data_IF_863452891225
#
_entry.id   IF_863452891225
#
_cell.length_a   1.000
_cell.length_b   1.000
_cell.length_c   1.000
_cell.angle_alpha   90.00
_cell.angle_beta   90.00
_cell.angle_gamma   90.00
#
_symmetry.space_group_name_H-M   'P 1'
#
loop_
_entity.id
_entity.type
_entity.pdbx_description
1 polymer ?
#
# COMPACT_ATOMS: atom_id res chain seq x y z
N UNK A 1 -10.12 5.79 -21.66
CA UNK A 1 -10.13 4.49 -21.15
C UNK A 1 -8.45 3.95 -21.06
N UNK A 2 -7.92 3.83 -20.32
CA UNK A 2 -8.38 2.91 -18.53
C UNK A 2 -7.43 3.81 -17.82
N UNK A 3 -7.74 4.25 -16.37
CA UNK A 3 -6.90 4.84 -15.92
C UNK A 3 -6.62 3.61 -14.61
N UNK A 4 -6.91 1.97 -15.62
CA UNK A 4 -7.30 0.71 -14.32
C UNK A 4 -5.63 0.09 -15.05
N UNK A 5 -4.99 0.90 -15.85
CA UNK A 5 -4.13 -0.27 -16.12
C UNK A 5 -2.48 -0.12 -14.99
N UNK A 6 -2.52 1.23 -14.55
CA UNK A 6 -1.29 1.31 -13.59
C UNK A 6 -1.83 0.37 -11.88
N UNK A 7 -1.42 -0.98 -11.86
CA UNK A 7 -1.41 -1.56 -10.72
C UNK A 7 -1.08 -0.81 -9.38
N UNK A 8 -0.08 0.47 -9.28
CA UNK A 8 -0.48 1.30 -8.08
C UNK A 8 -1.54 2.06 -7.73
N UNK A 9 -2.19 2.53 -8.82
CA UNK A 9 -3.86 3.36 -8.84
C UNK A 9 -4.32 2.56 -8.48
N UNK A 10 -4.50 1.47 -9.03
CA UNK A 10 -5.77 0.47 -8.55
C UNK A 10 -5.31 0.01 -6.91
N UNK A 11 -4.49 -0.45 -6.62
CA UNK A 11 -4.25 -0.98 -5.27
C UNK A 11 -4.46 0.51 -4.32
N UNK A 12 -3.83 1.96 -4.69
CA UNK A 12 -4.13 2.91 -4.14
C UNK A 12 -5.54 3.06 -3.66
N UNK A 13 -6.64 3.10 -4.88
CA UNK A 13 -7.80 3.26 -4.50
C UNK A 13 -8.41 2.10 -3.48
N UNK A 14 -7.88 0.82 -3.69
CA UNK A 14 -8.73 -0.08 -2.69
C UNK A 14 -7.99 0.04 -1.46
N UNK A 15 -6.89 0.68 -0.94
CA UNK A 15 -6.32 0.94 0.31
C UNK A 15 -7.14 1.98 0.54
N UNK A 16 -7.95 3.34 0.10
CA UNK A 16 -8.53 4.21 0.52
C UNK A 16 -9.95 3.75 0.94
N UNK A 17 -10.51 2.50 0.92
CA UNK A 17 -11.59 2.16 1.30
C UNK A 17 -11.86 1.35 2.61
N UNK A 18 -10.31 1.09 2.97
CA UNK A 18 -9.75 0.32 4.15
C UNK A 18 -9.61 0.89 5.39
N UNK A 19 -9.97 0.62 6.44
CA UNK A 19 -9.66 1.56 8.22
C UNK A 19 -8.17 0.91 8.11
N UNK A 20 -7.05 1.37 8.27
CA UNK A 20 -6.04 0.85 9.10
C UNK A 20 -6.34 -0.01 10.41
N UNK A 21 -6.01 -1.07 10.39
CA UNK A 21 -6.37 -2.38 11.28
C UNK A 21 -5.68 -1.90 13.11
N UNK A 22 -4.17 -1.04 12.86
CA UNK A 22 -4.00 -0.94 13.90
C UNK A 22 -4.65 0.60 14.75
N UNK A 23 -5.13 1.43 13.96
CA UNK A 23 -5.57 2.60 14.54
C UNK A 23 -7.15 3.25 14.18
N UNK A 24 -7.51 2.85 13.30
CA UNK A 24 -8.66 2.72 12.47
C UNK A 24 -8.57 4.06 11.44
N UNK A 25 -7.54 4.22 10.98
CA UNK A 25 -7.36 5.65 10.12
C UNK A 25 -7.56 5.34 8.72
N UNK A 26 -8.22 5.97 8.40
CA UNK A 26 -8.27 5.24 6.44
C UNK A 26 -6.66 6.01 5.28
N UNK A 27 -5.59 6.44 6.49
CA UNK A 27 -4.53 6.86 5.57
C UNK A 27 -3.60 5.71 5.34
N UNK A 28 -4.37 4.92 4.55
CA UNK A 28 -3.51 3.65 4.07
C UNK A 28 -3.22 4.28 2.55
N UNK A 29 -1.56 3.57 2.47
CA UNK A 29 -0.79 4.32 1.25
C UNK A 29 0.09 3.10 0.69
N UNK A 30 0.46 2.49 -0.25
CA UNK A 30 1.23 1.63 -0.95
C UNK A 30 2.48 2.20 -1.21
N UNK A 31 3.77 1.29 -0.81
CA UNK A 31 4.62 1.56 -0.54
C UNK A 31 5.38 0.73 -1.54
N UNK A 32 6.38 0.72 -2.36
CA UNK A 32 7.73 -0.07 -3.24
C UNK A 32 8.68 -0.11 -2.04
N UNK A 33 9.03 -1.74 -1.29
CA UNK A 33 10.66 -1.63 -1.06
C UNK A 33 11.18 -2.29 -2.09
N UNK A 34 12.28 -1.77 -2.44
CA UNK A 34 13.51 -2.43 -3.63
C UNK A 34 14.41 -2.79 -2.37
N UNK A 35 14.92 -2.27 -1.53
CA UNK A 35 16.24 -2.45 -0.62
C UNK A 35 16.07 -3.61 0.13
N UNK A 36 15.00 -4.77 0.35
CA UNK A 36 15.06 -5.65 0.93
C UNK A 36 15.46 -7.18 0.09
N UNK A 37 14.54 -7.20 -1.03
CA UNK A 37 15.32 -8.60 -1.73
C UNK A 37 15.83 -8.16 -3.02
N UNK A 38 16.99 -9.48 -3.20
CA UNK A 38 18.06 -8.83 -4.46
C UNK A 38 17.65 -9.03 -5.26
N UNK A 39 16.12 -10.15 -5.91
CA UNK A 39 15.76 -9.96 -6.60
C UNK A 39 14.50 -9.44 -7.40
N UNK A 40 14.31 -8.31 -6.32
CA UNK A 40 13.22 -6.99 -6.81
C UNK A 40 12.37 -6.34 -6.13
N UNK A 41 11.62 -5.70 -6.18
CA UNK A 41 10.64 -4.96 -5.03
C UNK A 41 9.41 -5.39 -4.85
N UNK A 42 9.33 -5.43 -3.58
CA UNK A 42 8.00 -5.52 -3.22
C UNK A 42 6.75 -4.36 -2.81
N UNK A 43 5.39 -4.08 -2.95
CA UNK A 43 4.45 -3.69 -2.42
C UNK A 43 4.38 -3.75 -1.13
N UNK A 44 4.30 -2.74 0.01
CA UNK A 44 3.85 -2.78 1.35
C UNK A 44 3.18 -1.86 1.56
N UNK A 45 2.15 -2.00 2.40
CA UNK A 45 0.76 -0.71 2.68
C UNK A 45 1.53 -0.24 4.29
N UNK A 46 1.49 1.11 4.22
CA UNK A 46 1.66 1.77 5.39
C UNK A 46 0.28 2.63 5.77
N UNK A 47 0.14 3.08 7.23
CA UNK A 47 -0.51 3.92 7.24
C UNK A 47 -0.04 5.26 7.60
N UNK A 48 0.08 6.14 7.48
CA UNK A 48 0.60 7.72 7.36
C UNK A 48 0.47 8.18 8.75
N UNK A 49 -0.55 7.69 9.70
CA UNK A 49 -1.06 8.38 10.78
C UNK A 49 -0.09 7.53 11.82
N UNK A 50 -0.33 5.99 12.12
CA UNK A 50 1.04 5.21 13.13
C UNK A 50 2.10 4.32 12.84
N UNK A 51 1.86 4.83 11.12
CA UNK A 51 3.67 4.03 10.39
C UNK A 51 3.02 2.89 10.70
N UNK A 52 2.16 2.35 10.67
CA UNK A 52 2.25 0.66 11.07
C UNK A 52 2.43 -0.09 9.52
N UNK A 53 2.88 -0.91 9.14
CA UNK A 53 3.28 -1.40 8.21
C UNK A 53 2.97 -2.71 8.00
N UNK A 54 2.52 -3.40 6.63
CA UNK A 54 2.06 -4.54 6.33
C UNK A 54 2.46 -4.99 4.85
N UNK A 55 2.55 -6.21 4.89
CA UNK A 55 2.83 -7.00 3.44
C UNK A 55 1.90 -7.29 2.90
N UNK A 56 1.43 -7.34 1.64
CA UNK A 56 0.09 -7.93 1.24
C UNK A 56 1.04 -9.27 0.41
N UNK A 57 0.29 -10.05 1.21
CA UNK A 57 0.74 -11.84 1.10
C UNK A 57 0.03 -12.28 0.01
#
# INVERSE_FOLDING_TARGET
MALQDEPEIALRLQLHQLPCPMCGNHELVPVLQCDYYPDGCLWLVRCETCRAQYHLA
#
